data_IF_061780730457
#
_entry.id   IF_061780730457
#
_cell.length_a   1.000
_cell.length_b   1.000
_cell.length_c   1.000
_cell.angle_alpha   90.00
_cell.angle_beta   90.00
_cell.angle_gamma   90.00
#
_symmetry.space_group_name_H-M   'P 1'
#
loop_
_entity.id
_entity.type
_entity.pdbx_description
1 polymer ?
#
# COMPACT_ATOMS: atom_id res chain seq x y z
N UNK A 1 -36.94 -32.45 -27.12
CA UNK A 1 -36.87 -32.60 -25.62
C UNK A 1 -35.74 -32.17 -25.33
N UNK A 2 -35.05 -31.38 -25.25
CA UNK A 2 -33.62 -31.07 -24.54
C UNK A 2 -33.15 -29.82 -24.63
N UNK A 3 -34.28 -28.59 -24.45
CA UNK A 3 -33.89 -27.00 -24.17
C UNK A 3 -34.25 -26.42 -22.91
N UNK A 4 -34.77 -27.15 -22.32
CA UNK A 4 -35.01 -26.41 -20.64
C UNK A 4 -34.70 -26.78 -19.64
N UNK A 5 -33.18 -27.81 -19.97
CA UNK A 5 -32.75 -27.64 -18.08
C UNK A 5 -31.19 -26.78 -18.27
N UNK A 6 -31.15 -26.19 -19.51
CA UNK A 6 -29.92 -25.46 -19.84
C UNK A 6 -29.78 -24.27 -18.75
N UNK A 7 -31.24 -23.56 -18.79
CA UNK A 7 -31.53 -22.23 -18.45
C UNK A 7 -31.75 -22.45 -16.72
N UNK A 8 -32.00 -23.52 -16.04
CA UNK A 8 -32.21 -23.67 -14.08
C UNK A 8 -30.55 -23.32 -14.10
N UNK A 9 -29.51 -24.15 -14.49
CA UNK A 9 -28.59 -23.84 -13.86
C UNK A 9 -27.62 -22.20 -13.38
N UNK A 10 -27.77 -22.47 -15.33
CA UNK A 10 -27.35 -20.60 -15.00
C UNK A 10 -28.37 -19.54 -14.14
N UNK A 11 -29.45 -19.73 -13.42
CA UNK A 11 -29.72 -18.76 -13.07
C UNK A 11 -29.14 -19.07 -11.39
N UNK A 12 -29.25 -20.08 -11.09
CA UNK A 12 -28.57 -20.76 -9.59
C UNK A 12 -27.02 -19.85 -9.52
N UNK A 13 -26.00 -19.61 -10.99
CA UNK A 13 -25.01 -19.56 -10.42
C UNK A 13 -25.07 -17.65 -10.47
N UNK A 14 -25.68 -16.95 -11.04
CA UNK A 14 -25.93 -15.78 -11.20
C UNK A 14 -26.12 -15.29 -9.57
N UNK A 15 -26.83 -15.55 -8.79
CA UNK A 15 -27.38 -15.43 -7.63
C UNK A 15 -26.57 -15.36 -6.59
N UNK A 16 -25.34 -16.52 -6.80
CA UNK A 16 -24.72 -16.52 -5.56
C UNK A 16 -23.31 -15.46 -5.93
N UNK A 17 -23.35 -14.93 -6.76
CA UNK A 17 -22.60 -14.31 -7.69
C UNK A 17 -22.95 -12.42 -7.25
N UNK A 18 -24.74 -12.35 -7.52
CA UNK A 18 -25.52 -11.03 -6.79
C UNK A 18 -24.84 -10.64 -5.07
N UNK A 19 -25.26 -12.03 -4.44
CA UNK A 19 -25.33 -11.85 -2.80
C UNK A 19 -23.99 -11.39 -2.71
N UNK A 20 -22.94 -11.75 -3.52
CA UNK A 20 -21.30 -11.62 -3.08
C UNK A 20 -20.97 -9.96 -3.59
N UNK A 21 -21.43 -9.85 -4.39
CA UNK A 21 -21.57 -8.48 -4.91
C UNK A 21 -22.08 -7.24 -4.10
N UNK A 22 -23.11 -7.80 -3.52
CA UNK A 22 -24.18 -7.05 -2.48
C UNK A 22 -23.35 -6.38 -0.86
N UNK A 23 -22.54 -7.69 -0.46
CA UNK A 23 -21.68 -7.38 0.63
C UNK A 23 -20.40 -6.75 0.68
N UNK A 24 -20.18 -5.96 -0.27
CA UNK A 24 -19.42 -4.99 -0.50
C UNK A 24 -19.36 -3.49 -0.29
N UNK A 25 -21.48 -3.01 -0.28
CA UNK A 25 -21.76 -2.09 -0.10
C UNK A 25 -22.38 -1.61 1.01
N UNK A 26 -22.86 -2.31 2.16
CA UNK A 26 -23.89 -2.08 3.21
C UNK A 26 -23.47 -1.34 4.36
N UNK A 27 -23.12 -0.58 4.09
CA UNK A 27 -23.55 -0.01 5.67
C UNK A 27 -24.49 0.31 6.39
N UNK A 28 -24.59 -0.44 7.67
CA UNK A 28 -25.67 -0.82 8.40
C UNK A 28 -26.88 -0.03 8.46
N UNK A 29 -27.46 0.59 7.61
CA UNK A 29 -28.89 1.37 7.35
C UNK A 29 -29.44 0.54 6.70
N UNK A 30 -29.36 -0.46 5.78
CA UNK A 30 -30.46 -0.80 4.55
C UNK A 30 -30.60 -2.12 5.18
N UNK A 31 -30.58 -2.36 6.10
CA UNK A 31 -31.72 -4.16 6.90
C UNK A 31 -32.56 -3.72 6.10
N UNK A 32 -33.79 -2.61 6.32
CA UNK A 32 -35.27 -2.67 6.43
C UNK A 32 -35.52 -2.39 4.32
N UNK A 33 -34.52 -1.89 3.65
CA UNK A 33 -34.54 -2.00 2.55
C UNK A 33 -34.55 -3.82 1.93
N UNK A 34 -33.52 -4.50 2.67
CA UNK A 34 -33.59 -5.47 2.19
C UNK A 34 -34.56 -6.50 2.94
N UNK A 35 -35.18 -6.32 3.70
CA UNK A 35 -36.58 -7.02 4.24
C UNK A 35 -37.65 -6.75 3.25
N UNK A 36 -37.95 -5.39 3.15
CA UNK A 36 -38.63 -5.09 1.98
C UNK A 36 -38.61 -5.93 0.26
N UNK A 37 -37.52 -5.80 -0.27
CA UNK A 37 -37.39 -6.42 -1.24
C UNK A 37 -37.34 -7.76 -1.02
N UNK A 38 -36.85 -8.75 0.12
CA UNK A 38 -36.99 -9.82 0.27
C UNK A 38 -38.60 -10.48 0.31
N UNK A 39 -39.73 -9.30 0.72
CA UNK A 39 -40.60 -9.29 1.15
C UNK A 39 -41.66 -9.32 -0.54
N UNK A 40 -41.11 -8.57 -1.30
CA UNK A 40 -41.39 -8.60 -2.65
C UNK A 40 -41.26 -9.68 -3.89
N UNK A 41 -39.88 -10.42 -3.53
CA UNK A 41 -40.16 -11.30 -4.64
C UNK A 41 -40.41 -12.49 -3.81
N UNK A 42 -40.63 -12.73 -2.73
CA UNK A 42 -41.98 -13.52 -1.78
C UNK A 42 -43.38 -13.15 -2.57
N UNK A 43 -43.49 -12.39 -2.64
CA UNK A 43 -45.05 -11.69 -3.45
C UNK A 43 -45.37 -11.76 -5.20
N UNK A 44 -44.21 -11.94 -5.36
CA UNK A 44 -43.66 -12.43 -6.93
C UNK A 44 -43.58 -13.79 -7.27
N UNK A 45 -43.42 -14.57 -6.25
CA UNK A 45 -43.56 -15.75 -5.77
C UNK A 45 -41.64 -16.59 -6.47
N UNK A 46 -40.92 -15.76 -7.15
CA UNK A 46 -39.40 -16.10 -7.03
C UNK A 46 -38.68 -16.18 -5.92
N UNK A 47 -39.35 -16.36 -4.39
CA UNK A 47 -38.57 -17.12 -3.39
C UNK A 47 -39.99 -17.48 -2.24
N UNK A 48 -39.75 -18.73 -1.98
CA UNK A 48 -40.55 -19.12 -0.99
C UNK A 48 -40.62 -18.35 0.70
N UNK A 49 -41.87 -18.43 1.81
CA UNK A 49 -41.58 -17.76 2.54
C UNK A 49 -40.46 -18.12 3.51
N UNK A 50 -40.04 -19.68 3.55
CA UNK A 50 -39.34 -20.20 3.91
C UNK A 50 -37.90 -19.85 3.77
N UNK A 51 -37.45 -19.67 2.62
CA UNK A 51 -36.37 -19.02 2.19
C UNK A 51 -36.23 -17.94 2.60
N UNK A 52 -36.90 -16.78 2.41
CA UNK A 52 -36.67 -15.29 3.00
C UNK A 52 -36.12 -15.24 4.40
N UNK A 53 -37.32 -16.21 4.97
CA UNK A 53 -36.92 -16.63 6.80
C UNK A 53 -35.46 -17.09 6.90
N UNK A 54 -34.83 -17.81 6.43
CA UNK A 54 -33.62 -18.26 6.29
C UNK A 54 -32.45 -16.99 5.94
N UNK A 55 -32.75 -16.55 5.39
CA UNK A 55 -32.33 -15.19 4.22
C UNK A 55 -32.07 -14.23 5.77
N UNK A 56 -33.25 -13.47 6.49
CA UNK A 56 -32.78 -12.81 7.24
C UNK A 56 -32.70 -13.23 8.69
N UNK A 57 -33.15 -14.52 8.91
CA UNK A 57 -31.85 -14.81 10.15
C UNK A 57 -30.51 -14.58 9.74
N UNK A 58 -30.23 -14.96 8.67
CA UNK A 58 -28.34 -14.88 8.62
C UNK A 58 -28.04 -13.56 8.70
N UNK A 59 -29.02 -12.39 8.09
CA UNK A 59 -28.87 -11.27 7.86
C UNK A 59 -28.71 -10.52 9.22
N UNK A 60 -29.31 -10.90 10.04
CA UNK A 60 -29.57 -10.88 11.65
C UNK A 60 -28.59 -11.05 12.63
N UNK A 61 -27.83 -12.62 12.17
CA UNK A 61 -26.86 -12.55 13.19
C UNK A 61 -25.69 -12.20 12.32
N UNK A 62 -25.52 -11.78 11.21
CA UNK A 62 -24.24 -11.10 10.48
C UNK A 62 -24.21 -9.49 11.13
N UNK A 63 -25.78 -9.15 11.48
CA UNK A 63 -25.33 -7.30 11.87
C UNK A 63 -24.81 -7.63 13.63
N UNK A 64 -25.68 -8.65 14.35
CA UNK A 64 -24.92 -8.83 15.69
C UNK A 64 -23.93 -9.41 16.11
N UNK A 65 -23.18 -9.87 14.71
CA UNK A 65 -21.42 -9.73 15.06
C UNK A 65 -20.49 -8.82 14.63
N UNK A 66 -21.28 -8.29 14.16
CA UNK A 66 -20.58 -6.62 13.63
C UNK A 66 -20.81 -5.62 14.75
N UNK A 67 -21.92 -5.77 15.23
CA UNK A 67 -21.75 -4.50 16.67
C UNK A 67 -21.15 -5.18 17.76
N UNK A 68 -20.44 -6.17 17.69
CA UNK A 68 -19.46 -6.31 18.91
C UNK A 68 -18.00 -6.17 18.91
N UNK A 69 -17.79 -6.26 17.77
CA UNK A 69 -16.80 -5.86 16.59
C UNK A 69 -15.73 -4.50 16.99
N UNK A 70 -16.78 -3.49 16.85
CA UNK A 70 -16.82 -2.49 15.91
C UNK A 70 -16.15 -1.29 17.45
N UNK A 71 -16.33 -1.81 18.23
CA UNK A 71 -15.78 -0.99 19.73
C UNK A 71 -14.67 -1.07 20.18
N UNK A 72 -14.47 -2.16 20.03
CA UNK A 72 -12.72 -2.77 20.43
C UNK A 72 -11.55 -2.59 18.58
N UNK A 73 -12.55 -2.22 17.71
CA UNK A 73 -11.50 -2.14 16.17
C UNK A 73 -11.22 -0.90 15.81
N UNK A 74 -12.06 0.14 16.30
CA UNK A 74 -11.59 1.84 16.14
C UNK A 74 -10.49 2.15 17.11
N UNK A 75 -10.07 1.58 17.89
CA UNK A 75 -9.14 1.96 18.80
C UNK A 75 -7.50 1.30 18.12
N UNK A 76 -7.99 -0.20 17.87
CA UNK A 76 -6.56 -0.79 17.11
C UNK A 76 -6.18 0.06 15.55
N UNK A 77 -7.22 0.27 15.10
CA UNK A 77 -6.86 0.41 13.41
C UNK A 77 -6.63 2.19 13.62
N UNK A 78 -6.61 2.58 14.19
CA UNK A 78 -6.14 4.34 14.31
C UNK A 78 -5.08 4.18 14.57
N UNK A 79 -4.43 3.48 15.43
CA UNK A 79 -3.02 3.27 15.89
C UNK A 79 -1.82 2.72 14.70
N UNK A 80 -3.05 1.76 13.85
CA UNK A 80 -2.19 0.74 12.58
C UNK A 80 -2.49 1.36 11.47
N UNK A 81 -3.30 2.73 11.47
CA UNK A 81 -3.59 3.95 10.04
C UNK A 81 -2.37 5.07 10.17
N UNK A 82 -1.95 5.11 11.91
CA UNK A 82 -1.42 6.06 11.81
C UNK A 82 0.02 5.61 11.93
N UNK A 83 0.73 4.67 11.98
CA UNK A 83 1.95 3.94 11.85
C UNK A 83 2.23 3.77 10.31
N UNK A 84 1.27 2.81 9.38
CA UNK A 84 1.23 2.84 8.15
C UNK A 84 1.17 4.05 7.51
N UNK A 85 0.99 5.87 8.02
CA UNK A 85 0.89 6.92 7.43
C UNK A 85 2.09 7.16 8.12
N UNK A 86 2.93 7.36 8.86
CA UNK A 86 4.54 7.15 9.51
C UNK A 86 5.53 6.77 8.73
N UNK A 87 5.31 5.44 8.71
CA UNK A 87 6.04 4.89 7.16
C UNK A 87 6.15 5.35 5.90
N UNK A 88 5.12 6.08 5.51
CA UNK A 88 4.81 6.27 3.95
C UNK A 88 5.61 7.66 4.05
N UNK A 89 5.48 8.53 5.63
CA UNK A 89 6.36 9.78 5.56
C UNK A 89 7.72 9.33 5.81
N UNK A 90 8.25 8.82 6.40
CA UNK A 90 9.75 7.96 6.32
C UNK A 90 10.26 7.61 4.89
N UNK A 91 9.28 6.95 4.25
CA UNK A 91 9.80 6.22 2.89
C UNK A 91 9.96 7.90 1.91
N UNK A 92 9.33 8.57 2.40
CA UNK A 92 9.57 10.19 1.60
C UNK A 92 10.71 10.89 2.23
N UNK A 93 11.37 10.94 3.47
CA UNK A 93 12.03 11.57 3.89
C UNK A 93 12.22 12.44 4.84
N UNK A 94 10.26 12.48 5.22
CA UNK A 94 9.92 13.33 6.10
C UNK A 94 9.81 12.47 7.83
N UNK A 95 10.47 13.18 8.27
CA UNK A 95 10.47 12.69 10.44
C UNK A 95 8.60 13.01 10.54
N UNK A 96 8.95 12.10 11.83
CA UNK A 96 7.68 12.53 12.61
C UNK A 96 6.95 13.89 13.08
N UNK A 97 7.94 14.49 13.03
CA UNK A 97 8.11 16.41 13.56
C UNK A 97 7.50 16.89 11.95
N UNK A 98 7.81 16.49 11.04
CA UNK A 98 7.10 17.04 9.82
C UNK A 98 5.76 16.42 9.59
N UNK A 99 5.44 15.20 9.91
CA UNK A 99 4.35 15.07 9.59
C UNK A 99 3.45 15.17 10.66
N UNK A 100 3.77 15.68 12.02
CA UNK A 100 3.22 16.54 12.80
C UNK A 100 2.70 18.48 12.10
N UNK A 101 3.91 18.63 11.95
CA UNK A 101 3.17 19.73 11.24
C UNK A 101 2.69 19.92 9.87
N UNK A 102 2.47 18.86 9.51
CA UNK A 102 1.15 18.83 8.17
C UNK A 102 0.10 18.79 8.63
N UNK A 103 0.20 17.82 9.62
CA UNK A 103 -0.92 17.51 10.63
C UNK A 103 -1.80 18.51 10.78
N UNK A 104 -1.18 19.54 11.72
CA UNK A 104 -1.33 21.32 12.01
C UNK A 104 -1.65 22.02 10.95
N UNK A 105 -1.43 21.95 9.59
CA UNK A 105 -1.72 22.94 8.70
C UNK A 105 -2.97 22.17 7.81
N UNK A 106 -3.08 21.12 7.87
CA UNK A 106 -4.12 20.42 7.34
C UNK A 106 -5.66 20.82 8.60
N UNK A 107 -5.05 21.02 9.91
CA UNK A 107 -6.02 22.04 10.89
C UNK A 107 -6.37 22.65 10.58
N UNK A 108 -5.56 23.68 10.68
CA UNK A 108 -5.82 25.14 10.29
C UNK A 108 -6.53 25.37 8.37
N UNK A 109 -7.01 24.31 8.04
CA UNK A 109 -7.64 24.02 7.05
C UNK A 109 -9.55 24.16 6.75
N UNK A 110 -9.52 23.75 8.56
CA UNK A 110 -10.80 22.92 8.60
C UNK A 110 -11.32 21.86 8.15
N UNK A 111 -9.94 20.89 8.40
CA UNK A 111 -10.22 19.70 7.71
C UNK A 111 -9.67 18.82 8.83
N UNK A 112 -10.98 18.12 9.32
CA UNK A 112 -11.23 17.74 10.51
C UNK A 112 -11.74 16.12 10.19
N UNK A 113 -11.78 14.90 11.54
CA UNK A 113 -12.19 13.87 11.31
C UNK A 113 -11.02 12.78 10.59
N UNK A 114 -12.27 12.15 10.01
CA UNK A 114 -11.63 10.87 9.31
C UNK A 114 -11.23 11.34 7.80
N UNK A 115 -11.63 12.84 7.17
CA UNK A 115 -10.90 13.33 5.89
C UNK A 115 -9.64 13.56 6.26
N UNK A 116 -9.42 13.88 7.37
CA UNK A 116 -7.83 14.21 7.61
C UNK A 116 -6.94 12.87 7.51
N UNK A 117 -7.08 11.97 7.48
CA UNK A 117 -6.48 10.90 7.41
C UNK A 117 -6.56 10.77 5.52
N UNK A 118 -7.31 10.90 5.04
CA UNK A 118 -7.16 10.63 3.78
C UNK A 118 -6.55 11.92 2.91
N UNK A 119 -7.25 13.02 3.19
CA UNK A 119 -6.57 14.06 2.82
C UNK A 119 -4.67 14.33 3.03
N UNK A 120 -4.40 13.63 4.08
CA UNK A 120 -2.72 13.32 4.10
C UNK A 120 -2.25 12.58 3.19
N UNK A 121 -3.10 11.62 2.95
CA UNK A 121 -2.84 10.55 2.02
C UNK A 121 -2.14 11.04 0.43
N UNK A 122 -3.77 11.89 -0.02
CA UNK A 122 -3.20 12.17 -1.46
C UNK A 122 -2.13 13.85 -1.13
N UNK A 123 -1.97 14.50 0.30
CA UNK A 123 -0.90 15.12 0.12
C UNK A 123 0.11 14.24 -0.23
N UNK A 124 0.46 13.25 0.25
CA UNK A 124 2.21 12.54 0.10
C UNK A 124 2.11 12.14 -1.15
N UNK A 125 0.75 11.42 -1.97
CA UNK A 125 0.88 11.22 -3.50
C UNK A 125 0.98 12.30 -4.48
N UNK A 126 0.61 13.61 -4.12
CA UNK A 126 1.06 15.00 -4.37
C UNK A 126 2.53 15.33 -4.47
N UNK A 127 3.41 14.94 -3.40
CA UNK A 127 4.23 15.10 -3.05
C UNK A 127 5.76 14.22 -3.87
N UNK A 128 5.01 13.10 -4.18
CA UNK A 128 6.01 12.09 -4.87
C UNK A 128 5.41 11.84 -6.32
N UNK A 129 4.51 13.06 -6.84
CA UNK A 129 4.08 12.86 -8.37
C UNK A 129 4.94 14.23 -8.69
N UNK A 130 5.46 15.51 -7.56
CA UNK A 130 5.80 16.33 -7.60
C UNK A 130 7.26 16.40 -7.96
N UNK A 131 7.70 15.51 -7.14
CA UNK A 131 9.08 14.73 -7.13
C UNK A 131 9.61 13.97 -8.60
N UNK A 132 8.63 13.48 -9.06
CA UNK A 132 8.77 12.35 -10.08
C UNK A 132 8.49 13.91 -11.26
N UNK A 133 8.44 15.11 -10.89
CA UNK A 133 8.30 16.11 -12.32
C UNK A 133 9.31 16.67 -12.66
N UNK A 134 10.48 16.93 -13.65
CA UNK A 134 11.03 17.76 -13.78
C UNK A 134 10.62 19.10 -14.48
N UNK A 135 9.26 19.37 -14.84
CA UNK A 135 8.69 20.60 -15.06
C UNK A 135 7.92 20.93 -13.83
N UNK A 136 7.25 22.39 -13.77
CA UNK A 136 6.37 23.06 -12.84
C UNK A 136 5.18 21.96 -12.91
N UNK A 137 5.00 21.36 -11.68
CA UNK A 137 3.59 20.38 -11.59
C UNK A 137 2.32 21.21 -11.40
N UNK A 138 1.76 20.59 -12.26
CA UNK A 138 0.19 20.64 -12.68
C UNK A 138 -0.37 20.21 -12.32
N UNK A 139 -1.27 20.29 -10.79
CA UNK A 139 -2.44 19.02 -10.71
C UNK A 139 -3.26 19.00 -11.72
N UNK A 140 -3.53 17.67 -11.94
CA UNK A 140 -4.20 17.02 -13.41
C UNK A 140 -5.78 16.92 -12.88
N UNK A 141 -6.67 17.31 -13.77
CA UNK A 141 -7.96 17.71 -13.47
C UNK A 141 -8.90 16.64 -12.66
N UNK A 142 -8.68 15.30 -13.04
CA UNK A 142 -8.83 14.01 -12.47
C UNK A 142 -8.95 14.03 -10.65
N UNK A 143 -7.70 14.58 -10.88
CA UNK A 143 -6.95 14.77 -8.84
C UNK A 143 -7.87 15.68 -8.78
N UNK A 144 -8.46 16.84 -9.22
CA UNK A 144 -9.12 18.00 -8.74
C UNK A 144 -10.51 17.78 -8.79
N UNK A 145 -11.16 16.80 -9.13
CA UNK A 145 -12.47 16.33 -9.39
C UNK A 145 -12.40 15.48 -8.20
N UNK A 146 -11.02 14.83 -8.16
CA UNK A 146 -11.73 13.59 -6.88
C UNK A 146 -11.71 14.11 -5.87
N UNK A 147 -10.57 15.44 -5.32
CA UNK A 147 -10.74 16.21 -4.03
C UNK A 147 -12.19 17.01 -4.07
N UNK A 148 -12.75 17.50 -5.12
CA UNK A 148 -14.34 17.90 -5.00
C UNK A 148 -15.31 17.47 -4.72
N UNK A 149 -15.12 15.56 -5.30
CA UNK A 149 -16.48 14.82 -5.86
C UNK A 149 -16.17 13.53 -4.44
N UNK A 150 -14.56 13.56 -3.90
CA UNK A 150 -14.87 12.02 -3.20
C UNK A 150 -14.13 12.94 -1.49
N UNK A 151 -13.45 13.83 -1.52
CA UNK A 151 -13.19 14.52 -0.31
C UNK A 151 -14.03 15.85 0.20
N UNK A 152 -14.99 16.03 -0.59
CA UNK A 152 -15.52 17.48 -0.71
C UNK A 152 -15.15 18.64 -0.11
N UNK A 153 -14.02 18.94 -0.55
CA UNK A 153 -13.18 20.23 -0.11
C UNK A 153 -13.53 20.84 -1.24
N UNK A 154 -13.91 22.44 -1.07
CA UNK A 154 -13.89 23.69 -1.58
C UNK A 154 -12.42 23.92 -2.25
N UNK A 155 -13.14 24.56 -3.39
CA UNK A 155 -11.67 25.35 -4.30
C UNK A 155 -10.70 25.97 -3.54
N UNK A 156 -10.63 26.62 -2.08
CA UNK A 156 -9.71 27.02 -1.23
C UNK A 156 -9.37 25.80 -0.55
N UNK A 157 -9.81 25.24 -0.29
CA UNK A 157 -9.36 23.70 0.90
C UNK A 157 -7.99 22.93 -0.62
N UNK A 158 -8.86 22.54 -1.77
CA UNK A 158 -7.72 22.40 -2.53
C UNK A 158 -6.26 23.30 -2.68
N UNK A 159 -6.29 24.13 -2.68
CA UNK A 159 -5.32 25.20 -2.96
C UNK A 159 -4.33 24.90 -1.80
N UNK A 160 -4.98 25.30 -0.71
CA UNK A 160 -4.11 24.71 0.29
C UNK A 160 -3.39 23.77 0.10
N UNK A 161 -3.99 22.47 0.19
CA UNK A 161 -3.72 21.03 0.59
C UNK A 161 -2.54 20.98 -0.84
N UNK A 162 -3.29 21.92 -1.99
CA UNK A 162 -1.38 21.84 -2.93
C UNK A 162 -0.64 22.50 -2.54
N UNK A 163 -0.88 23.43 -1.79
CA UNK A 163 0.52 24.57 -1.16
C UNK A 163 1.35 23.66 -0.53
N UNK A 164 0.85 23.23 0.12
CA UNK A 164 1.08 22.19 1.51
C UNK A 164 1.86 21.24 0.78
N UNK A 165 1.52 20.42 0.01
CA UNK A 165 2.26 19.41 -0.74
C UNK A 165 3.70 20.21 -1.92
N UNK A 166 3.00 21.19 -2.74
CA UNK A 166 4.44 21.84 -3.16
C UNK A 166 5.20 22.10 -2.00
N UNK A 167 4.93 22.75 -1.09
CA UNK A 167 5.97 22.98 0.35
C UNK A 167 6.47 22.08 0.85
N UNK A 168 6.37 20.36 0.91
CA UNK A 168 7.02 19.46 1.27
C UNK A 168 7.32 18.97 0.28
N UNK A 169 6.78 19.12 -0.90
CA UNK A 169 8.20 18.21 -2.09
C UNK A 169 9.32 19.31 -2.32
N UNK A 170 9.22 20.36 -1.92
CA UNK A 170 10.48 20.99 -1.88
C UNK A 170 11.37 20.93 -0.54
N UNK A 171 10.44 21.08 1.03
CA UNK A 171 11.47 20.93 1.92
C UNK A 171 12.12 19.22 2.30
N UNK A 172 11.42 18.48 1.50
CA UNK A 172 12.02 17.11 1.41
C UNK A 172 13.28 16.84 0.79
N UNK A 173 13.72 17.70 0.36
CA UNK A 173 15.26 17.60 -0.06
C UNK A 173 15.98 17.07 1.40
N UNK A 174 15.46 16.34 1.83
CA UNK A 174 16.32 15.05 2.62
C UNK A 174 16.74 14.12 2.03
N UNK A 175 17.78 14.73 0.76
CA UNK A 175 18.45 13.37 0.30
C UNK A 175 19.30 13.01 1.84
N UNK A 176 19.31 11.73 2.33
CA UNK A 176 20.03 11.53 2.97
C UNK A 176 21.36 12.10 3.10
N UNK A 177 21.93 12.66 4.15
CA UNK A 177 23.20 13.64 4.19
C UNK A 177 24.11 12.20 3.56
N UNK A 178 24.91 13.00 2.68
CA UNK A 178 26.32 12.05 2.28
C UNK A 178 26.74 11.25 3.37
N UNK A 179 26.89 11.09 4.83
CA UNK A 179 27.02 10.49 5.67
C UNK A 179 25.93 8.92 5.48
N UNK A 180 24.82 9.71 6.20
CA UNK A 180 23.75 8.36 5.98
C UNK A 180 23.77 7.87 4.49
N UNK A 181 24.34 8.42 3.04
CA UNK A 181 24.36 7.09 2.12
C UNK A 181 25.39 6.46 2.06
N UNK A 182 26.29 7.16 2.62
CA UNK A 182 27.86 5.93 3.51
C UNK A 182 28.15 4.62 4.01
N UNK A 183 26.87 5.51 5.14
CA UNK A 183 26.63 4.49 5.67
C UNK A 183 25.77 3.37 5.41
N UNK A 184 24.79 3.85 4.47
CA UNK A 184 23.94 2.68 3.44
C UNK A 184 25.24 1.87 2.90
N UNK A 185 25.70 2.08 2.10
CA UNK A 185 26.64 1.94 1.00
C UNK A 185 27.70 0.80 2.04
N UNK A 186 27.98 1.30 3.07
CA UNK A 186 28.70 0.48 4.27
C UNK A 186 28.03 -0.44 4.51
N UNK A 187 27.00 -0.65 5.13
CA UNK A 187 25.88 -2.01 4.95
C UNK A 187 25.55 -2.82 4.17
N UNK A 188 25.55 -2.14 2.95
CA UNK A 188 25.10 -2.95 2.02
C UNK A 188 26.43 -3.88 1.59
N UNK A 189 27.46 -2.94 1.49
CA UNK A 189 29.31 -3.95 1.39
C UNK A 189 29.47 -5.06 2.82
N UNK A 190 29.22 -4.37 4.13
CA UNK A 190 29.28 -5.63 4.88
C UNK A 190 28.81 -6.60 5.12
N UNK A 191 27.11 -6.32 4.03
CA UNK A 191 26.36 -7.72 3.93
C UNK A 191 26.87 -8.56 3.07
N UNK A 192 27.33 -8.19 1.99
CA UNK A 192 27.81 -9.02 0.54
C UNK A 192 29.45 -9.51 1.35
N UNK A 193 29.91 -8.80 1.83
CA UNK A 193 31.28 -9.25 2.23
C UNK A 193 31.33 -10.81 3.20
N UNK A 194 29.85 -10.52 3.91
CA UNK A 194 29.31 -11.76 5.26
C UNK A 194 29.43 -12.64 4.49
N UNK A 195 28.35 -12.60 3.51
CA UNK A 195 27.68 -13.66 2.16
C UNK A 195 29.09 -14.20 1.73
N UNK A 196 30.35 -13.79 1.05
CA UNK A 196 31.07 -14.61 0.89
C UNK A 196 31.66 -14.98 2.16
N UNK A 197 31.86 -14.77 2.54
CA UNK A 197 32.67 -15.33 4.63
C UNK A 197 32.03 -16.80 4.28
N UNK A 198 30.55 -16.32 4.71
CA UNK A 198 30.00 -17.73 4.98
C UNK A 198 29.79 -18.88 4.01
N UNK A 199 29.92 -18.46 2.49
CA UNK A 199 30.20 -19.30 1.25
C UNK A 199 31.90 -20.08 1.58
N UNK A 200 32.57 -19.35 2.25
CA UNK A 200 34.36 -19.81 2.15
C UNK A 200 33.80 -20.32 3.55
N UNK A 201 33.51 -20.38 4.44
CA UNK A 201 33.53 -21.20 5.83
C UNK A 201 32.95 -22.88 4.78
N UNK A 202 31.80 -22.66 4.25
CA UNK A 202 30.94 -23.52 4.39
C UNK A 202 31.55 -24.53 3.45
N UNK A 203 32.89 -24.21 2.25
CA UNK A 203 33.61 -25.13 1.52
C UNK A 203 34.91 -25.30 2.93
N UNK A 204 35.32 -24.51 3.58
CA UNK A 204 36.52 -25.11 4.09
C UNK A 204 35.78 -26.36 5.46
N UNK A 205 34.68 -26.11 5.92
CA UNK A 205 33.86 -26.77 6.45
C UNK A 205 33.80 -28.22 5.67
N UNK A 206 34.02 -28.20 5.07
CA UNK A 206 33.68 -29.87 3.59
C UNK A 206 32.05 -29.45 3.43
N UNK A 207 31.21 -28.66 3.87
CA UNK A 207 29.78 -28.92 3.43
C UNK A 207 29.35 -28.10 1.84
N UNK A 208 30.56 -27.86 1.21
CA UNK A 208 30.25 -27.08 -0.06
C UNK A 208 31.22 -27.45 -0.82
N UNK A 209 31.40 -27.48 -2.18
CA UNK A 209 32.30 -27.76 -3.05
C UNK A 209 32.82 -26.33 -3.58
N UNK A 210 34.02 -25.83 -4.20
CA UNK A 210 33.72 -24.88 -4.35
C UNK A 210 33.52 -24.52 -5.76
N UNK A 211 33.14 -25.60 -6.24
CA UNK A 211 31.93 -24.88 -7.67
C UNK A 211 30.98 -25.28 -7.17
N UNK A 212 30.15 -25.46 -6.22
CA UNK A 212 29.09 -25.23 -5.42
C UNK A 212 28.76 -24.00 -5.17
N UNK A 213 29.91 -23.60 -4.03
CA UNK A 213 29.60 -22.08 -3.34
C UNK A 213 29.92 -21.01 -4.68
N UNK A 214 30.43 -21.55 -5.66
CA UNK A 214 30.73 -20.25 -7.35
C UNK A 214 29.25 -20.21 -7.58
N UNK A 215 28.64 -21.72 -7.90
CA UNK A 215 27.01 -21.37 -8.24
C UNK A 215 25.85 -20.48 -7.29
N UNK A 216 26.17 -20.78 -6.22
CA UNK A 216 25.63 -20.35 -5.73
C UNK A 216 25.75 -18.58 -5.37
N UNK A 217 27.09 -17.71 -5.27
CA UNK A 217 27.42 -16.95 -5.64
C UNK A 217 26.79 -16.35 -6.43
N UNK A 218 26.82 -16.79 -7.71
CA UNK A 218 26.76 -16.05 -9.18
C UNK A 218 25.20 -15.63 -8.74
N UNK A 219 23.75 -17.06 -8.29
CA UNK A 219 22.65 -16.84 -7.86
C UNK A 219 21.97 -15.50 -7.12
N UNK A 220 23.45 -15.77 -5.94
CA UNK A 220 22.96 -14.39 -5.42
C UNK A 220 23.16 -12.95 -5.47
N UNK A 221 24.34 -12.77 -6.36
CA UNK A 221 24.09 -11.56 -7.17
C UNK A 221 22.94 -11.16 -8.11
N UNK A 222 22.79 -12.44 -9.00
CA UNK A 222 21.70 -11.94 -9.65
C UNK A 222 20.08 -11.75 -9.49
N UNK A 223 19.80 -12.63 -8.27
CA UNK A 223 18.48 -12.29 -7.64
C UNK A 223 18.73 -11.59 -6.02
N UNK A 224 19.55 -11.37 -5.84
CA UNK A 224 19.66 -10.62 -4.20
C UNK A 224 20.22 -9.08 -4.34
N UNK A 225 21.91 -9.07 -4.70
CA UNK A 225 22.05 -7.73 -4.39
C UNK A 225 22.12 -7.17 -5.58
N UNK A 226 21.44 -7.36 -7.10
CA UNK A 226 21.10 -6.91 -8.24
C UNK A 226 19.84 -6.13 -7.62
N UNK A 227 18.94 -6.97 -7.62
CA UNK A 227 17.31 -5.86 -7.14
C UNK A 227 17.64 -5.34 -6.05
N UNK A 228 18.38 -5.50 -4.95
CA UNK A 228 18.46 -4.57 -3.96
C UNK A 228 18.72 -3.67 -3.94
N UNK A 229 19.98 -3.63 -4.57
CA UNK A 229 20.93 -2.10 -5.04
C UNK A 229 19.84 -1.12 -5.61
N UNK A 230 19.21 -1.96 -6.98
CA UNK A 230 18.71 -0.89 -7.13
C UNK A 230 16.97 -0.75 -6.77
N UNK A 231 16.70 -1.67 -6.34
CA UNK A 231 15.65 -0.79 -4.86
C UNK A 231 16.11 0.11 -3.85
N UNK A 232 17.26 0.20 -3.47
CA UNK A 232 17.79 1.41 -3.04
C UNK A 232 18.17 2.60 -3.92
N UNK A 233 18.44 2.67 -4.95
CA UNK A 233 18.56 3.60 -6.03
C UNK A 233 17.61 4.19 -6.24
N UNK A 234 16.33 3.46 -6.74
CA UNK A 234 14.98 3.87 -6.84
C UNK A 234 14.49 4.39 -5.73
N UNK A 235 14.60 4.26 -4.32
CA UNK A 235 14.06 5.08 -3.00
C UNK A 235 15.37 5.90 -3.33
N UNK A 236 16.22 6.70 -3.92
CA UNK A 236 17.04 7.24 -3.13
C UNK A 236 17.69 7.06 -2.22
N UNK A 237 18.05 6.30 -1.75
CA UNK A 237 18.82 5.66 -0.74
C UNK A 237 20.38 5.57 -0.82
N UNK A 238 20.68 5.11 -1.90
CA UNK A 238 21.94 5.44 -2.53
C UNK A 238 21.78 6.24 -4.18
N UNK A 239 23.30 6.78 -4.28
CA UNK A 239 23.02 7.41 -5.67
C UNK A 239 23.45 6.22 -6.31
N UNK A 240 23.03 6.76 -7.65
CA UNK A 240 23.62 5.30 -9.11
C UNK A 240 24.83 5.60 -9.01
N UNK A 241 25.89 6.44 -9.03
CA UNK A 241 27.10 6.06 -8.79
C UNK A 241 27.68 5.08 -7.83
N UNK A 242 26.91 4.95 -6.41
CA UNK A 242 27.20 4.48 -5.60
C UNK A 242 26.45 2.44 -5.54
N UNK A 243 25.75 2.83 -6.60
CA UNK A 243 24.93 1.22 -6.76
C UNK A 243 26.17 1.13 -7.55
N UNK A 244 26.72 1.37 -8.90
CA UNK A 244 27.85 1.14 -9.64
C UNK A 244 28.78 0.62 -8.67
N UNK A 245 29.64 1.73 -8.14
CA UNK A 245 30.79 1.59 -6.93
C UNK A 245 30.63 -0.03 -6.41
N UNK A 246 29.57 -0.38 -5.93
CA UNK A 246 28.93 -1.85 -5.32
C UNK A 246 29.66 -2.52 -6.52
N UNK A 247 28.88 -2.46 -7.22
CA UNK A 247 29.04 -3.61 -8.59
C UNK A 247 30.60 -3.70 -8.76
N UNK A 248 31.40 -2.30 -8.77
CA UNK A 248 32.63 -2.66 -9.39
C UNK A 248 33.69 -3.37 -8.01
N UNK A 249 32.82 -3.02 -7.23
CA UNK A 249 33.84 -3.67 -6.26
C UNK A 249 33.67 -5.02 -6.40
N UNK A 250 32.58 -5.76 -6.38
CA UNK A 250 32.08 -7.28 -6.61
C UNK A 250 32.85 -7.51 -7.31
N UNK A 251 33.10 -7.13 -8.64
CA UNK A 251 33.72 -7.38 -10.00
C UNK A 251 35.26 -7.75 -9.75
N UNK A 252 35.84 -6.61 -9.01
CA UNK A 252 37.53 -6.51 -8.57
C UNK A 252 37.57 -7.78 -7.47
N UNK A 253 36.72 -8.24 -6.85
CA UNK A 253 37.37 -8.87 -5.47
C UNK A 253 37.17 -10.23 -5.99
N UNK A 254 36.16 -10.54 -7.60
CA UNK A 254 36.14 -12.06 -8.01
C UNK A 254 37.25 -12.53 -9.09
N UNK A 255 37.59 -11.02 -9.57
CA UNK A 255 39.08 -11.02 -10.30
C UNK A 255 39.90 -11.08 -9.73
N UNK A 256 40.44 -11.00 -8.59
CA UNK A 256 41.22 -11.07 -7.55
C UNK A 256 41.68 -12.65 -7.03
N UNK A 257 39.93 -13.51 -6.85
CA UNK A 257 39.90 -14.78 -6.22
C UNK A 257 40.11 -15.73 -7.48
N UNK A 258 39.77 -15.26 -9.04
CA UNK A 258 39.66 -16.24 -9.61
C UNK A 258 41.51 -16.74 -10.03
#
# INVERSE_FOLDING_TARGET
MNSKICSHILASSCLVIMISCISRSAEAQNTDAVERWLGQIVADGDLTLEQAHVMLRALHEFSRHQGSKEREFVREHAEDSRTELLEHFERLGFDEASVDRVQQMLGETDIEGERRGHVLRVVLRLVQMMRSSDEQFEMPDLMREHFRSQLKLSDQQIGKVFGIAKRLSQQGQHRPDQARRAEIQQEVMAWIESLGDDLKEAVERGDLSEREAWEKWEWIKGNQIGPKTEAAVEKGQLSREQGEEIWNTIEKDEAAKK
#
